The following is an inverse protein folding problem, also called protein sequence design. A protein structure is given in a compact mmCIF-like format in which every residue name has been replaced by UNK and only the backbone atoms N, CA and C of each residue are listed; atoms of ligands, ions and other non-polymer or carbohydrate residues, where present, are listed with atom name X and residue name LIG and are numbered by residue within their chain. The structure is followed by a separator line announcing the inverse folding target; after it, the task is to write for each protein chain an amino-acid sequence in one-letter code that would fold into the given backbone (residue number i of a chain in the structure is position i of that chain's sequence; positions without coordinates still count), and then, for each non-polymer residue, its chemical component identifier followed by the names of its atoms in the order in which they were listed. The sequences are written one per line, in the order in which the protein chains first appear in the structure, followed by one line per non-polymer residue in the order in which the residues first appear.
data_IF_761103865028
#
_entry.id   IF_761103865028
#
_cell.length_a   1.000
_cell.length_b   1.000
_cell.length_c   1.000
_cell.angle_alpha   90.00
_cell.angle_beta   90.00
_cell.angle_gamma   90.00
#
_symmetry.space_group_name_H-M   'P 1'
#
loop_
_entity.id
_entity.type
_entity.pdbx_description
1 polymer ?
#
# COMPACT_ATOMS: atom_id res chain seq x y z
N UNK A 1 -39.38 -56.24 48.64
CA UNK A 1 -39.74 -54.56 48.60
C UNK A 1 -38.88 -54.20 47.65
N UNK A 2 -39.01 -53.98 46.53
CA UNK A 2 -38.93 -53.56 45.27
C UNK A 2 -38.08 -52.15 45.90
N UNK A 3 -36.46 -51.99 45.83
CA UNK A 3 -36.06 -50.41 46.02
C UNK A 3 -36.29 -50.39 44.88
N UNK A 4 -37.01 -49.23 44.14
CA UNK A 4 -36.85 -48.20 43.04
C UNK A 4 -35.79 -47.36 43.23
N UNK A 5 -34.06 -48.30 42.55
CA UNK A 5 -33.61 -47.10 41.82
C UNK A 5 -33.73 -46.11 41.73
N UNK A 6 -34.00 -44.81 41.72
CA UNK A 6 -33.92 -43.82 41.00
C UNK A 6 -32.72 -43.84 40.28
N UNK A 7 -33.21 -44.15 39.02
CA UNK A 7 -32.33 -43.68 37.90
C UNK A 7 -31.66 -42.30 37.84
N UNK A 8 -30.40 -41.99 38.89
CA UNK A 8 -29.75 -40.61 37.96
C UNK A 8 -29.43 -40.53 36.77
N UNK A 9 -30.38 -39.80 36.07
CA UNK A 9 -30.44 -39.07 34.74
C UNK A 9 -29.18 -38.72 35.02
N UNK A 10 -28.03 -38.64 34.55
CA UNK A 10 -26.93 -38.38 34.24
C UNK A 10 -27.01 -37.69 33.04
N UNK A 11 -27.48 -36.63 33.40
CA UNK A 11 -28.01 -34.89 32.48
C UNK A 11 -26.44 -34.23 32.48
N UNK A 12 -25.87 -35.14 31.30
CA UNK A 12 -24.54 -34.70 30.67
C UNK A 12 -24.86 -33.07 30.21
N UNK A 13 -24.42 -32.05 31.22
CA UNK A 13 -24.09 -31.18 30.74
C UNK A 13 -22.92 -30.57 30.36
N UNK A 14 -22.50 -31.26 29.25
CA UNK A 14 -21.35 -31.04 28.26
C UNK A 14 -22.12 -29.93 27.47
N UNK A 15 -21.04 -28.71 27.50
CA UNK A 15 -21.31 -27.51 26.93
C UNK A 15 -20.82 -27.63 25.76
N UNK A 16 -21.48 -27.87 24.95
CA UNK A 16 -20.94 -28.07 23.31
C UNK A 16 -19.95 -26.89 22.87
N UNK A 17 -18.89 -26.82 22.65
CA UNK A 17 -18.22 -25.96 22.65
C UNK A 17 -18.15 -25.39 20.99
N UNK A 18 -18.27 -26.41 20.06
CA UNK A 18 -18.57 -26.47 18.75
C UNK A 18 -18.59 -25.14 17.99
N UNK A 19 -20.38 -24.59 18.52
CA UNK A 19 -20.88 -23.31 17.76
C UNK A 19 -20.04 -22.46 18.39
N UNK A 20 -18.97 -22.29 20.05
CA UNK A 20 -18.41 -20.81 20.28
C UNK A 20 -16.88 -21.19 19.03
N UNK A 21 -16.59 -22.52 18.78
CA UNK A 21 -14.87 -22.63 18.27
C UNK A 21 -15.46 -22.02 16.75
N UNK A 22 -16.83 -21.82 16.23
CA UNK A 22 -17.12 -21.75 14.50
C UNK A 22 -17.49 -20.08 15.05
N UNK A 23 -17.72 -19.31 15.84
CA UNK A 23 -17.72 -18.09 15.75
C UNK A 23 -16.45 -17.67 16.20
N UNK A 24 -15.55 -18.12 16.80
CA UNK A 24 -14.26 -17.72 16.72
C UNK A 24 -13.09 -17.69 15.53
N UNK A 25 -13.39 -18.47 14.78
CA UNK A 25 -13.06 -19.00 13.82
C UNK A 25 -13.22 -17.86 12.71
N UNK A 26 -14.65 -17.82 12.51
CA UNK A 26 -15.45 -16.80 11.42
C UNK A 26 -14.01 -15.19 12.20
N UNK A 27 -14.45 -15.04 13.31
CA UNK A 27 -13.78 -13.71 13.60
C UNK A 27 -12.41 -13.70 13.28
N UNK A 28 -11.91 -14.77 13.44
CA UNK A 28 -10.27 -14.97 13.17
C UNK A 28 -9.94 -14.74 11.68
N UNK A 29 -10.87 -15.04 10.72
CA UNK A 29 -11.15 -15.19 9.54
C UNK A 29 -11.39 -13.56 8.94
N UNK A 30 -11.92 -12.79 9.37
CA UNK A 30 -12.42 -11.53 9.21
C UNK A 30 -11.37 -10.93 9.63
N UNK A 31 -10.97 -10.70 10.59
CA UNK A 31 -9.58 -10.15 11.08
C UNK A 31 -8.48 -10.21 10.35
N UNK A 32 -7.95 -11.51 9.82
CA UNK A 32 -7.31 -11.50 8.77
C UNK A 32 -7.23 -11.21 7.87
N UNK A 33 -8.67 -11.12 7.08
CA UNK A 33 -8.80 -10.12 5.66
C UNK A 33 -8.94 -9.13 5.66
N UNK A 34 -9.89 -8.77 6.61
CA UNK A 34 -9.63 -6.98 7.37
C UNK A 34 -8.25 -6.60 7.19
N UNK A 35 -7.74 -6.89 7.91
CA UNK A 35 -5.89 -6.67 8.27
C UNK A 35 -5.51 -5.61 7.45
N UNK A 36 -5.26 -6.53 5.99
CA UNK A 36 -4.76 -5.66 4.70
C UNK A 36 -5.43 -4.78 4.66
N UNK A 37 -6.60 -4.31 4.87
CA UNK A 37 -7.12 -2.96 4.25
C UNK A 37 -6.90 -1.83 5.02
N UNK A 38 -6.80 -2.01 6.07
CA UNK A 38 -6.23 -0.76 6.87
C UNK A 38 -4.71 -0.39 7.38
N UNK A 39 -3.88 -1.16 6.13
CA UNK A 39 -2.81 -0.70 5.46
C UNK A 39 -3.13 0.54 4.32
N UNK A 40 -2.93 1.73 5.56
CA UNK A 40 -3.20 2.96 5.07
C UNK A 40 -2.70 3.04 3.79
N UNK A 41 -3.02 3.06 2.45
CA UNK A 41 -2.49 3.46 1.59
C UNK A 41 -2.49 5.03 1.44
N UNK A 42 -1.48 5.52 0.79
CA UNK A 42 -1.07 6.66 0.80
C UNK A 42 -1.62 7.49 -0.06
N UNK A 43 -2.42 8.36 0.81
CA UNK A 43 -3.14 9.12 -0.32
C UNK A 43 -2.45 10.57 -0.62
N UNK A 44 -2.34 10.25 -2.23
CA UNK A 44 -2.02 11.44 -2.84
C UNK A 44 -2.96 11.55 -3.46
N UNK A 45 -3.02 12.88 -3.57
CA UNK A 45 -4.06 13.99 -4.87
C UNK A 45 -3.10 14.14 -6.11
N UNK A 46 -3.23 13.38 -6.80
CA UNK A 46 -2.62 13.54 -8.04
C UNK A 46 -3.03 14.98 -8.82
N UNK A 47 -1.92 15.77 -9.80
CA UNK A 47 -2.85 16.85 -10.60
C UNK A 47 -2.90 15.88 -11.84
N UNK A 48 -4.39 17.03 -12.14
CA UNK A 48 -4.86 16.43 -13.01
C UNK A 48 -4.23 16.90 -14.20
N UNK A 49 -4.58 16.28 -15.69
CA UNK A 49 -3.98 16.36 -17.15
C UNK A 49 -4.95 15.68 -17.94
N UNK A 50 -4.91 17.34 -18.75
CA UNK A 50 -6.03 16.83 -20.09
C UNK A 50 -5.71 15.29 -20.84
N UNK A 51 -4.61 15.13 -20.79
CA UNK A 51 -4.16 14.02 -21.85
C UNK A 51 -2.92 12.95 -21.35
N UNK A 52 -2.84 12.48 -20.24
CA UNK A 52 -1.79 11.95 -19.73
C UNK A 52 -1.56 10.49 -20.22
N UNK A 53 -0.40 10.31 -20.60
CA UNK A 53 0.25 8.79 -21.41
C UNK A 53 0.00 8.09 -20.61
N UNK A 54 -0.66 7.05 -21.12
CA UNK A 54 -0.61 5.76 -20.38
C UNK A 54 0.45 5.29 -19.99
N UNK A 55 0.42 4.70 -19.02
CA UNK A 55 1.89 4.21 -17.93
C UNK A 55 1.79 2.90 -17.93
N UNK A 56 1.58 1.79 -18.74
CA UNK A 56 1.24 0.48 -18.12
C UNK A 56 2.41 -0.56 -17.27
N UNK A 57 3.55 0.17 -17.20
CA UNK A 57 4.25 -0.55 -15.89
C UNK A 57 4.05 -0.07 -14.77
N UNK A 58 3.40 1.03 -14.07
CA UNK A 58 3.39 1.96 -13.43
C UNK A 58 2.78 0.79 -12.13
N UNK A 59 1.87 0.36 -12.57
CA UNK A 59 0.90 -0.87 -11.44
C UNK A 59 1.68 -1.91 -11.49
N UNK A 60 2.95 -2.47 -12.08
CA UNK A 60 3.54 -3.49 -12.11
C UNK A 60 4.16 -3.41 -10.25
N UNK A 61 4.54 -4.80 -10.05
CA UNK A 61 5.25 -4.80 -8.76
C UNK A 61 6.28 -4.91 -9.07
N UNK A 62 6.92 -4.14 -9.84
CA UNK A 62 8.62 -3.59 -9.85
C UNK A 62 8.38 -2.96 -10.21
N UNK A 63 7.34 -1.82 -10.31
CA UNK A 63 7.42 -0.98 -10.89
C UNK A 63 8.32 0.23 -9.36
N UNK A 64 9.23 1.34 -9.78
CA UNK A 64 9.41 2.10 -8.56
C UNK A 64 8.84 3.11 -8.25
N UNK A 65 7.97 3.07 -7.45
CA UNK A 65 7.05 4.66 -7.08
C UNK A 65 7.56 5.73 -6.25
N UNK A 66 7.90 6.67 -6.02
CA UNK A 66 8.18 7.48 -5.31
C UNK A 66 6.82 8.39 -5.51
N UNK A 67 6.74 8.42 -3.72
CA UNK A 67 5.02 9.54 -3.63
C UNK A 67 5.42 10.57 -2.46
N UNK A 68 5.45 11.60 -2.88
CA UNK A 68 5.75 12.84 -2.66
C UNK A 68 4.09 13.34 -1.81
N UNK A 69 4.15 13.64 -0.42
CA UNK A 69 3.15 13.78 0.34
C UNK A 69 2.51 15.15 0.22
N UNK A 70 1.67 16.20 0.61
CA UNK A 70 1.32 17.32 1.34
C UNK A 70 2.44 17.69 2.27
N UNK A 71 2.59 16.99 3.35
CA UNK A 71 3.98 17.42 4.65
C UNK A 71 5.23 17.70 4.11
N UNK A 72 5.11 17.18 2.81
CA UNK A 72 6.56 17.22 1.86
C UNK A 72 7.37 15.76 2.22
N UNK A 73 6.53 14.77 2.99
CA UNK A 73 7.29 13.25 3.30
C UNK A 73 7.33 12.71 2.17
N UNK A 74 8.49 11.79 2.24
CA UNK A 74 8.78 10.86 0.71
C UNK A 74 8.83 9.29 1.28
N UNK A 75 7.76 8.94 0.42
CA UNK A 75 7.71 7.40 0.84
C UNK A 75 8.21 6.60 -0.99
N UNK A 76 8.66 5.66 -0.81
CA UNK A 76 9.25 4.68 -1.71
C UNK A 76 8.17 3.67 -1.64
N UNK A 77 7.50 3.63 -2.92
CA UNK A 77 6.45 2.16 -3.06
C UNK A 77 5.34 2.96 -1.62
N UNK A 78 5.25 1.96 -0.47
CA UNK A 78 4.37 2.27 0.72
C UNK A 78 5.13 2.62 1.87
N UNK A 79 6.49 2.50 2.07
CA UNK A 79 7.56 2.81 3.08
C UNK A 79 7.83 4.23 3.21
N UNK A 80 7.73 4.92 4.17
CA UNK A 80 8.55 6.37 4.37
C UNK A 80 9.84 6.37 4.34
N UNK A 81 10.69 6.73 3.15
CA UNK A 81 12.17 7.08 3.38
C UNK A 81 12.60 8.52 3.04
N UNK A 82 13.92 8.51 3.51
CA UNK A 82 14.45 9.44 4.18
C UNK A 82 15.06 9.76 2.40
N UNK A 83 15.62 11.37 2.09
CA UNK A 83 16.01 11.70 1.31
C UNK A 83 17.40 11.10 0.54
N UNK A 84 18.20 10.99 2.19
CA UNK A 84 19.47 10.07 1.66
C UNK A 84 19.20 8.48 1.59
N UNK A 85 18.21 7.85 1.90
CA UNK A 85 18.26 6.34 2.06
C UNK A 85 17.65 5.80 0.20
N UNK A 86 16.72 7.08 0.29
CA UNK A 86 16.32 7.15 -1.81
C UNK A 86 17.38 7.33 -2.29
N UNK A 87 18.50 8.07 -1.94
CA UNK A 87 19.47 8.30 -3.11
C UNK A 87 20.00 6.88 -3.05
N UNK A 88 20.95 6.21 -1.82
CA UNK A 88 21.35 5.00 -1.96
C UNK A 88 20.31 3.89 -2.73
N UNK A 89 19.17 3.50 -1.92
CA UNK A 89 18.14 2.65 -2.98
C UNK A 89 18.06 3.05 -4.58
N UNK A 90 17.93 3.82 -4.57
CA UNK A 90 17.83 4.63 -5.87
C UNK A 90 19.06 4.12 -6.94
N UNK A 91 20.40 4.80 -6.48
CA UNK A 91 21.52 4.15 -7.08
C UNK A 91 22.06 2.70 -6.73
N UNK A 92 21.39 1.77 -5.96
CA UNK A 92 21.44 0.46 -5.87
C UNK A 92 20.58 -0.02 -7.57
N UNK A 93 19.44 0.29 -7.34
CA UNK A 93 18.37 -0.03 -8.61
C UNK A 93 18.35 -0.01 -9.97
N UNK A 94 19.29 1.52 -10.09
CA UNK A 94 19.21 1.88 -11.45
C UNK A 94 21.11 2.00 -11.62
N UNK A 95 21.85 1.30 -10.84
CA UNK A 95 23.15 0.64 -11.70
C UNK A 95 23.78 0.03 -12.27
N UNK A 96 22.27 -1.03 -11.82
CA UNK A 96 22.88 -2.11 -13.53
C UNK A 96 22.77 -1.94 -14.68
N UNK A 97 22.49 -0.77 -15.26
CA UNK A 97 22.59 -0.58 -16.94
C UNK A 97 21.19 -1.37 -17.64
N UNK A 98 20.23 -1.46 -17.01
CA UNK A 98 19.18 -1.98 -17.64
C UNK A 98 18.47 -0.39 -18.17
N UNK A 99 18.26 -0.18 -19.10
CA UNK A 99 17.92 1.12 -20.29
C UNK A 99 16.93 1.52 -19.86
N UNK A 100 15.80 0.51 -19.71
CA UNK A 100 14.29 0.83 -19.61
C UNK A 100 13.74 0.86 -18.45
N UNK A 101 14.67 0.99 -17.33
CA UNK A 101 13.83 1.60 -15.68
C UNK A 101 13.49 2.82 -15.84
N UNK A 102 12.15 3.04 -15.73
CA UNK A 102 11.06 3.76 -15.41
C UNK A 102 11.27 4.19 -13.88
N UNK A 103 11.51 5.59 -13.48
CA UNK A 103 10.86 5.48 -12.18
C UNK A 103 9.61 7.02 -11.90
N UNK A 104 8.33 5.96 -11.47
CA UNK A 104 7.20 7.33 -11.49
C UNK A 104 7.40 7.92 -10.27
N UNK A 105 6.65 8.88 -10.41
CA UNK A 105 6.61 10.23 -8.96
C UNK A 105 5.01 10.61 -8.94
N UNK A 106 4.68 10.02 -7.86
CA UNK A 106 3.48 10.80 -7.58
C UNK A 106 3.52 11.78 -6.40
N UNK A 107 2.98 13.02 -6.96
CA UNK A 107 3.58 14.46 -6.29
C UNK A 107 1.77 14.88 -5.72
N UNK A 108 1.47 15.34 -4.69
CA UNK A 108 -0.13 15.57 -4.47
C UNK A 108 0.26 17.13 -4.99
N UNK A 109 -1.08 17.26 -5.64
CA UNK A 109 -1.60 18.68 -5.64
C UNK A 109 -0.88 20.41 -5.15
N UNK A 110 -0.86 19.57 -3.68
CA UNK A 110 -0.40 20.85 -2.63
C UNK A 110 1.21 20.91 -2.47
N UNK A 111 1.68 20.09 -2.96
CA UNK A 111 3.03 20.43 -2.99
C UNK A 111 3.81 21.55 -3.63
N UNK A 112 4.71 22.19 -2.82
CA UNK A 112 5.14 23.53 -4.23
C UNK A 112 6.32 23.14 -5.18
N UNK A 113 6.20 23.36 -6.26
CA UNK A 113 6.81 22.75 -7.54
C UNK A 113 7.98 23.22 -7.18
N UNK A 114 8.84 23.91 -6.51
CA UNK A 114 10.40 23.87 -5.85
C UNK A 114 10.76 22.35 -5.66
N UNK A 115 9.73 22.11 -4.21
CA UNK A 115 10.24 20.75 -3.65
C UNK A 115 10.31 19.55 -5.09
N UNK A 116 9.23 19.85 -5.53
CA UNK A 116 8.83 18.11 -6.73
C UNK A 116 9.98 18.62 -7.49
N UNK A 117 10.79 19.84 -8.12
CA UNK A 117 11.89 20.07 -8.86
C UNK A 117 13.54 18.96 -7.77
N UNK A 118 13.29 19.44 -6.55
CA UNK A 118 14.63 18.99 -5.77
C UNK A 118 13.85 17.56 -5.87
N UNK A 119 12.98 16.60 -5.68
CA UNK A 119 13.08 15.32 -5.39
C UNK A 119 13.41 14.53 -6.68
N UNK A 120 12.86 15.37 -7.86
CA UNK A 120 13.71 15.47 -9.25
C UNK A 120 15.01 15.32 -9.59
N UNK A 121 15.46 16.03 -8.96
CA UNK A 121 16.75 16.44 -9.21
C UNK A 121 18.07 15.09 -8.72
N UNK A 122 17.36 15.01 -7.21
CA UNK A 122 17.74 14.36 -6.63
C UNK A 122 17.68 13.26 -7.16
N UNK A 123 16.53 12.08 -7.74
CA UNK A 123 16.18 11.13 -8.06
C UNK A 123 17.35 11.03 -9.54
N UNK A 124 17.63 12.36 -10.32
CA UNK A 124 18.55 12.19 -11.42
C UNK A 124 19.69 11.89 -11.38
N UNK A 125 20.19 12.62 -9.86
CA UNK A 125 21.57 12.45 -9.28
C UNK A 125 21.84 11.17 -8.65
N UNK A 126 20.86 10.10 -8.87
CA UNK A 126 21.65 8.80 -8.23
C UNK A 126 20.94 7.81 -9.35
N UNK A 127 21.14 8.44 -10.68
CA UNK A 127 21.15 7.56 -11.62
C UNK A 127 19.93 7.23 -12.38
N UNK A 128 19.14 7.76 -12.37
CA UNK A 128 17.74 7.69 -12.78
C UNK A 128 17.73 8.62 -14.16
N UNK A 129 17.27 8.18 -14.99
CA UNK A 129 17.34 8.67 -16.61
C UNK A 129 15.80 8.84 -16.92
N UNK A 130 15.36 8.20 -16.82
CA UNK A 130 13.92 8.23 -17.18
C UNK A 130 12.71 8.44 -15.90
N UNK A 131 11.73 9.49 -15.81
CA UNK A 131 10.94 9.78 -14.39
C UNK A 131 9.63 9.91 -15.46
N UNK A 132 8.64 9.43 -14.46
CA UNK A 132 7.49 9.39 -14.97
C UNK A 132 6.52 10.58 -14.18
N UNK A 133 6.26 11.43 -14.45
CA UNK A 133 5.22 11.84 -13.31
C UNK A 133 3.98 11.55 -13.99
N UNK A 134 3.28 10.89 -12.37
CA UNK A 134 1.77 10.31 -11.98
C UNK A 134 0.58 11.54 -12.07
N UNK A 135 -0.46 11.66 -12.91
CA UNK A 135 -1.17 12.77 -13.19
C UNK A 135 -2.71 11.90 -13.14
N UNK A 136 -3.44 12.22 -12.92
CA UNK A 136 -5.13 12.13 -13.10
C UNK A 136 -5.51 12.46 -14.29
N UNK A 137 -6.71 11.80 -15.23
CA UNK A 137 -6.79 11.87 -16.30
C UNK A 137 -7.85 13.37 -16.06
N UNK A 138 -8.02 14.06 -16.32
CA UNK A 138 -8.85 15.29 -16.44
C UNK A 138 -10.43 15.36 -17.01
N UNK A 139 -11.21 14.25 -16.31
CA UNK A 139 -12.58 14.10 -16.96
C UNK A 139 -13.33 15.17 -17.35
N UNK A 140 -13.39 16.17 -17.68
CA UNK A 140 -13.22 17.54 -18.37
C UNK A 140 -14.92 17.48 -17.38
N UNK A 141 -14.61 17.60 -15.93
CA UNK A 141 -15.72 18.38 -15.31
C UNK A 141 -16.51 19.62 -15.70
N UNK A 142 -17.54 19.55 -16.58
CA UNK A 142 -18.36 20.92 -16.64
C UNK A 142 -18.72 21.64 -14.99
#
# INVERSE_FOLDING_TARGET
MAKRGLGRSNVNADINVTPMADIMLVLLIIFMITTPLLQSGITVNLPKAKNPLDAPGADSKDAIVVALTREGRIYLQKNPISEDDLTKVLSEKFSGGEINKIMYLKSDTAVAYGRVVQIVDLCRKSGVEKIGLMAEKDKGGQ
#
